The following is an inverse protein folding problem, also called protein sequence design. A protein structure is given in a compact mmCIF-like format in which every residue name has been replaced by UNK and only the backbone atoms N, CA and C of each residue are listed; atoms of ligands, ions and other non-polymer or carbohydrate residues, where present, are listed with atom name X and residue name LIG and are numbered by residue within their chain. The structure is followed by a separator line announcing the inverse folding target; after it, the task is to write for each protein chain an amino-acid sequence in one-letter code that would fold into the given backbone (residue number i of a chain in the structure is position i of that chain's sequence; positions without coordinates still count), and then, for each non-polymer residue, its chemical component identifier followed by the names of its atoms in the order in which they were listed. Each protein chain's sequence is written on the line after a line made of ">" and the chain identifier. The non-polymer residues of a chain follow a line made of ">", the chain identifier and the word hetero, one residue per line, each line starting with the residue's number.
data_IF_980796525768
#
_entry.id   IF_980796525768
#
_cell.length_a   1.000
_cell.length_b   1.000
_cell.length_c   1.000
_cell.angle_alpha   90.00
_cell.angle_beta   90.00
_cell.angle_gamma   90.00
#
_symmetry.space_group_name_H-M   'P 1'
#
loop_
_entity.id
_entity.type
_entity.pdbx_description
1 polymer ?
#
# COMPACT_ATOMS: atom_id res chain seq x y z
N UNK A 1 -21.13 -14.62 7.85
CA UNK A 1 -19.81 -13.25 7.31
C UNK A 1 -19.28 -13.78 6.05
N UNK A 2 -18.97 -12.88 5.31
CA UNK A 2 -18.63 -13.70 3.89
C UNK A 2 -17.10 -13.13 4.09
N UNK A 3 -15.80 -14.52 4.59
CA UNK A 3 -14.76 -13.86 4.96
C UNK A 3 -14.09 -13.60 3.15
N UNK A 4 -13.20 -12.61 3.11
CA UNK A 4 -12.34 -12.59 1.83
C UNK A 4 -10.85 -13.13 2.54
N UNK A 5 -10.02 -13.84 1.75
CA UNK A 5 -8.52 -14.16 2.03
C UNK A 5 -7.70 -12.94 1.05
N UNK A 6 -6.37 -12.48 1.50
CA UNK A 6 -5.67 -11.80 1.37
C UNK A 6 -4.31 -12.15 1.42
N UNK A 7 -3.71 -12.92 0.16
CA UNK A 7 -2.30 -13.56 0.68
C UNK A 7 -1.61 -12.64 -0.05
N UNK A 8 -0.71 -11.68 0.85
CA UNK A 8 0.37 -10.61 0.49
C UNK A 8 1.23 -10.69 -0.36
N UNK A 9 1.88 -12.35 -0.29
CA UNK A 9 3.17 -12.96 -1.41
C UNK A 9 3.11 -12.04 -2.60
N UNK A 10 2.22 -12.40 -3.05
CA UNK A 10 1.28 -13.07 -4.84
C UNK A 10 1.05 -10.92 -4.91
N UNK A 11 0.60 -9.94 -3.96
CA UNK A 11 0.41 -8.76 -4.21
C UNK A 11 2.28 -8.17 -3.91
N UNK A 12 2.95 -8.51 -3.08
CA UNK A 12 4.36 -8.24 -3.37
C UNK A 12 5.10 -8.74 -4.63
N UNK A 13 4.67 -9.85 -5.37
CA UNK A 13 5.29 -10.36 -6.33
C UNK A 13 4.70 -9.28 -7.31
N UNK A 14 3.54 -9.41 -7.34
CA UNK A 14 2.64 -8.30 -8.72
C UNK A 14 3.34 -6.66 -8.07
N UNK A 15 3.61 -5.95 -7.34
CA UNK A 15 4.14 -4.69 -7.32
C UNK A 15 6.00 -5.20 -8.03
N UNK A 16 7.02 -6.23 -7.41
CA UNK A 16 8.08 -6.54 -8.24
C UNK A 16 8.37 -6.27 -9.10
N UNK A 17 7.41 -6.88 -9.97
CA UNK A 17 7.24 -7.04 -11.03
C UNK A 17 6.05 -6.15 -12.21
N UNK A 18 6.02 -4.64 -11.68
CA UNK A 18 5.41 -3.47 -12.14
C UNK A 18 6.11 -2.45 -12.48
N UNK A 19 5.59 -1.96 -12.90
CA UNK A 19 6.07 -0.15 -13.40
C UNK A 19 6.52 0.52 -12.40
N UNK A 20 7.36 1.43 -11.94
CA UNK A 20 7.87 2.27 -10.92
C UNK A 20 6.84 3.40 -10.57
N UNK A 21 5.79 3.31 -11.53
CA UNK A 21 4.50 4.60 -11.06
C UNK A 21 3.58 3.99 -10.94
N UNK A 22 3.46 2.34 -11.02
CA UNK A 22 2.00 1.35 -10.29
C UNK A 22 2.39 0.65 -9.40
N UNK A 23 3.71 0.77 -8.77
CA UNK A 23 3.80 0.10 -7.24
C UNK A 23 3.28 0.57 -5.91
N UNK A 24 3.31 1.73 -6.22
CA UNK A 24 2.50 2.02 -4.92
C UNK A 24 0.61 2.05 -5.18
N UNK A 25 0.19 1.86 -6.24
CA UNK A 25 -1.07 2.11 -6.13
C UNK A 25 -1.69 0.79 -6.04
N UNK A 26 -1.01 -0.41 -6.40
CA UNK A 26 -0.84 -1.64 -6.10
C UNK A 26 -1.02 -2.28 -4.77
N UNK A 27 0.17 -1.54 -3.93
CA UNK A 27 0.16 -1.37 -2.60
C UNK A 27 -1.34 -0.79 -2.12
N UNK A 28 -1.66 0.32 -2.05
CA UNK A 28 -3.02 0.79 -1.97
C UNK A 28 -3.96 -0.23 -2.19
N UNK A 29 -4.05 -0.39 -3.56
CA UNK A 29 -5.36 -0.76 -3.30
C UNK A 29 -5.59 -1.91 -3.34
N UNK A 30 -4.72 -3.04 -4.04
CA UNK A 30 -4.61 -4.85 -3.42
C UNK A 30 -4.34 -5.01 -2.19
N UNK A 31 -3.21 -3.70 -1.61
CA UNK A 31 -3.21 -5.05 -0.55
C UNK A 31 -3.86 -4.09 0.75
N UNK A 32 -3.84 -3.01 0.81
CA UNK A 32 -4.35 -2.11 1.86
C UNK A 32 -5.81 -1.86 1.31
N UNK A 33 -6.45 -1.57 0.77
CA UNK A 33 -7.75 -1.09 0.22
C UNK A 33 -8.46 -2.28 1.02
N UNK A 34 -8.62 -3.52 1.44
CA UNK A 34 -9.48 -3.95 2.15
C UNK A 34 -9.71 -3.73 3.86
N UNK A 35 -8.42 -3.13 4.49
CA UNK A 35 -8.62 -2.65 5.57
C UNK A 35 -9.06 -1.54 5.81
N UNK A 36 -9.29 -0.37 4.64
CA UNK A 36 -9.60 0.67 4.80
C UNK A 36 -10.47 1.15 6.07
N UNK A 37 -11.66 0.38 7.12
CA UNK A 37 -12.20 0.31 8.44
C UNK A 37 -10.88 1.12 9.04
N UNK A 38 -9.80 -0.37 8.94
CA UNK A 38 -8.67 0.20 10.42
C UNK A 38 -7.73 1.28 9.98
N UNK A 39 -7.28 1.83 8.68
CA UNK A 39 -6.88 2.66 8.28
C UNK A 39 -7.88 4.19 8.42
N UNK A 40 -8.81 4.72 8.30
CA UNK A 40 -9.78 5.51 8.65
C UNK A 40 -9.73 5.53 10.09
N UNK A 41 -10.20 4.51 11.24
CA UNK A 41 -9.77 4.91 12.38
C UNK A 41 -8.87 5.63 12.71
N UNK A 42 -7.38 5.30 12.41
CA UNK A 42 -5.60 5.71 12.36
C UNK A 42 -5.71 7.00 11.89
N UNK A 43 -6.94 7.91 11.10
CA UNK A 43 -6.75 8.72 10.21
C UNK A 43 -5.66 8.26 8.96
N UNK A 44 -4.87 7.41 8.72
CA UNK A 44 -4.56 7.26 7.31
C UNK A 44 -4.99 7.35 5.78
N UNK A 45 -5.04 8.08 5.01
CA UNK A 45 -5.72 8.42 3.71
C UNK A 45 -5.05 7.28 2.92
N UNK A 46 -5.61 6.68 2.14
CA UNK A 46 -5.21 5.62 0.86
C UNK A 46 -4.29 6.32 -0.11
N UNK A 47 -4.87 7.85 -0.40
CA UNK A 47 -3.99 8.60 -1.16
C UNK A 47 -3.85 10.04 -0.59
N UNK A 48 -2.71 10.69 -0.96
CA UNK A 48 -2.81 12.25 -0.25
C UNK A 48 -3.73 12.67 -0.88
N UNK A 49 -3.95 14.33 -0.06
CA UNK A 49 -5.23 15.17 -0.30
C UNK A 49 -4.46 16.47 -1.36
N UNK A 50 -3.07 16.48 -1.24
CA UNK A 50 -2.72 17.15 -1.78
C UNK A 50 -1.19 17.05 -2.11
N UNK A 51 -0.37 17.22 -3.18
CA UNK A 51 0.85 17.06 -3.40
C UNK A 51 1.91 16.58 -2.53
N UNK A 52 2.62 15.54 -1.96
CA UNK A 52 3.17 15.37 -0.79
C UNK A 52 2.67 15.58 0.82
N UNK A 53 1.31 15.65 0.79
CA UNK A 53 0.15 15.34 1.67
C UNK A 53 0.72 13.73 2.29
N UNK A 54 0.40 13.69 3.55
CA UNK A 54 0.53 12.02 4.19
C UNK A 54 -0.51 11.63 3.47
N UNK A 55 -0.06 10.03 3.83
CA UNK A 55 -0.73 9.20 3.12
C UNK A 55 -0.64 7.39 3.81
N UNK A 56 -1.24 6.39 2.89
CA UNK A 56 -0.44 5.35 3.52
C UNK A 56 1.26 4.90 3.24
N UNK A 57 0.92 5.67 1.85
CA UNK A 57 2.72 5.03 1.65
C UNK A 57 3.96 5.88 2.89
N UNK A 58 3.25 7.20 2.94
CA UNK A 58 4.48 8.16 3.59
C UNK A 58 4.29 7.35 5.31
N UNK A 59 3.13 6.88 5.67
CA UNK A 59 2.97 6.23 7.13
C UNK A 59 3.65 4.67 7.05
N UNK A 60 3.95 4.41 6.06
CA UNK A 60 4.73 2.96 5.84
C UNK A 60 6.18 3.30 6.11
N UNK A 61 6.86 4.78 5.23
CA UNK A 61 7.84 5.15 5.62
C UNK A 61 7.98 5.83 7.22
N UNK A 62 7.02 6.26 7.83
CA UNK A 62 7.65 6.66 9.44
C UNK A 62 7.22 5.71 10.30
N UNK A 63 6.69 4.29 9.65
CA UNK A 63 7.32 3.83 10.43
C UNK A 63 8.65 2.52 10.50
N UNK A 64 9.22 3.15 9.65
CA UNK A 64 10.78 2.79 9.14
C UNK A 64 10.31 1.12 8.31
N UNK A 65 9.30 1.33 7.35
CA UNK A 65 9.20 0.26 6.60
C UNK A 65 9.55 1.01 5.17
N UNK A 66 10.09 0.31 3.90
CA UNK A 66 10.04 0.00 3.05
C UNK A 66 8.80 0.56 2.07
N UNK A 67 9.79 1.85 1.50
CA UNK A 67 8.09 2.10 0.07
C UNK A 67 7.86 0.78 -0.75
N UNK A 68 6.69 1.02 -1.19
CA UNK A 68 6.50 -0.38 -2.27
C UNK A 68 7.13 -0.16 -3.74
N UNK A 69 7.84 1.16 -3.59
CA UNK A 69 8.57 1.83 -4.92
C UNK A 69 10.04 1.39 -4.69
N UNK A 70 10.12 1.00 -3.44
CA UNK A 70 11.94 0.18 -3.67
C UNK A 70 11.81 -1.15 -3.07
N UNK A 71 11.16 -1.98 -3.80
CA UNK A 71 10.96 -3.18 -3.47
C UNK A 71 11.55 -3.79 -5.17
N UNK A 72 12.05 -4.18 -5.56
CA UNK A 72 13.09 -4.79 -6.55
C UNK A 72 12.46 -6.26 -7.07
N UNK A 73 12.55 -7.11 -8.15
CA UNK A 73 12.70 -8.26 -8.64
C UNK A 73 14.34 -8.63 -8.59
N UNK A 74 14.25 -9.36 -7.64
CA UNK A 74 16.02 -10.23 -7.97
C UNK A 74 15.73 -11.89 -8.12
#
# INVERSE_FOLDING_TARGET
>A
MKVNRLYSPDIYRKIMLADQDKKDDIYRYDMMMPFKGKWDIYHIPMTPKYPGGYDIIMANRMFGLASPSDIDGS
#
